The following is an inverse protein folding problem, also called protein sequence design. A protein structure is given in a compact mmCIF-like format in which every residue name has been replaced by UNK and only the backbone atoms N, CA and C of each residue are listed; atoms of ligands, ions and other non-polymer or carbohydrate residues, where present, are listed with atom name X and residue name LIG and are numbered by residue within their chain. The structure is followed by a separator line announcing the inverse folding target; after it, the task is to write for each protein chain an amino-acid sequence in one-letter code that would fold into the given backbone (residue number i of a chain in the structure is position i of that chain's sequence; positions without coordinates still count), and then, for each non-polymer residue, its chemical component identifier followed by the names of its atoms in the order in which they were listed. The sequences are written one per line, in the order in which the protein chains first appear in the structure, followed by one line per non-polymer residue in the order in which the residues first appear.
data_IF_908505747358
#
_entry.id   IF_908505747358
#
_cell.length_a   1.000
_cell.length_b   1.000
_cell.length_c   1.000
_cell.angle_alpha   90.00
_cell.angle_beta   90.00
_cell.angle_gamma   90.00
#
_symmetry.space_group_name_H-M   'P 1'
#
loop_
_entity.id
_entity.type
_entity.pdbx_description
1 polymer ?
#
# COMPACT_ATOMS: atom_id res chain seq x y z
N UNK A 1 6.72 9.50 -24.04
CA UNK A 1 7.47 8.43 -23.15
C UNK A 1 7.62 6.78 -23.34
N UNK A 2 8.60 6.21 -23.57
CA UNK A 2 8.77 4.88 -23.62
C UNK A 2 8.16 4.04 -22.51
N UNK A 3 7.73 3.21 -22.80
CA UNK A 3 7.21 2.49 -21.34
C UNK A 3 5.98 1.35 -21.54
N UNK A 4 6.78 -0.12 -21.81
CA UNK A 4 5.70 -1.23 -21.56
C UNK A 4 5.58 -1.12 -23.33
N UNK A 5 5.16 -2.35 -23.74
CA UNK A 5 4.77 -2.41 -25.22
C UNK A 5 3.28 -1.76 -25.52
N UNK A 6 2.56 -1.67 -24.79
CA UNK A 6 1.17 -1.35 -25.02
C UNK A 6 1.19 0.80 -25.64
N UNK A 7 0.84 1.09 -26.68
CA UNK A 7 1.07 2.68 -27.23
C UNK A 7 -0.05 3.03 -25.97
N UNK A 8 0.49 4.09 -25.25
CA UNK A 8 -0.67 4.74 -24.67
C UNK A 8 -2.10 5.67 -25.91
N UNK A 9 -1.40 6.00 -26.75
CA UNK A 9 -2.66 6.51 -27.80
C UNK A 9 -3.57 5.61 -28.36
N UNK A 10 -3.19 4.53 -28.37
CA UNK A 10 -4.37 3.38 -28.40
C UNK A 10 -5.30 3.26 -26.78
N UNK A 11 -4.85 3.81 -25.74
CA UNK A 11 -6.02 3.32 -24.47
C UNK A 11 -6.92 4.39 -24.57
N UNK A 12 -7.99 4.86 -25.39
CA UNK A 12 -9.20 5.69 -25.11
C UNK A 12 -9.61 6.47 -23.73
N UNK A 13 -9.34 7.63 -23.60
CA UNK A 13 -9.47 8.32 -22.22
C UNK A 13 -11.00 8.25 -21.89
N UNK A 14 -10.88 8.82 -21.07
CA UNK A 14 -12.64 9.10 -20.13
C UNK A 14 -13.55 7.93 -20.36
N UNK A 15 -13.22 6.58 -20.89
CA UNK A 15 -14.70 5.93 -20.96
C UNK A 15 -14.63 5.33 -19.46
N UNK A 16 -13.68 5.28 -18.58
CA UNK A 16 -14.37 4.47 -17.38
C UNK A 16 -14.89 5.60 -16.20
N UNK A 17 -15.92 5.47 -15.36
CA UNK A 17 -16.30 6.50 -14.19
C UNK A 17 -15.21 6.43 -13.56
N UNK A 18 -14.63 7.63 -12.68
CA UNK A 18 -13.88 7.55 -11.59
C UNK A 18 -14.18 6.66 -10.58
N UNK A 19 -13.70 5.93 -10.05
CA UNK A 19 -13.76 5.26 -8.46
C UNK A 19 -14.00 6.37 -7.31
N UNK A 20 -14.48 6.15 -6.55
CA UNK A 20 -14.56 6.93 -5.20
C UNK A 20 -14.13 5.57 -4.32
N UNK A 21 -12.84 5.48 -3.78
CA UNK A 21 -12.65 4.82 -2.43
C UNK A 21 -13.51 4.73 -1.51
N UNK A 22 -14.02 3.52 -1.84
CA UNK A 22 -14.72 3.12 -0.49
C UNK A 22 -14.13 3.05 0.75
N UNK A 23 -14.60 3.31 2.11
CA UNK A 23 -13.93 3.33 3.39
C UNK A 23 -13.89 1.56 4.18
N UNK A 24 -12.45 1.48 4.05
CA UNK A 24 -11.75 0.47 4.92
C UNK A 24 -12.59 0.19 5.91
N UNK A 25 -13.20 -1.18 6.30
CA UNK A 25 -14.26 -1.97 7.14
C UNK A 25 -13.68 -2.26 8.25
N UNK A 26 -14.16 -1.75 9.21
CA UNK A 26 -13.71 -2.60 10.73
C UNK A 26 -13.88 -3.99 10.80
N UNK A 27 -12.94 -4.31 11.04
CA UNK A 27 -12.65 -6.15 12.09
C UNK A 27 -13.86 -6.03 13.14
N UNK A 28 -13.04 -4.64 14.37
CA UNK A 28 -14.16 -4.62 15.65
C UNK A 28 -13.59 -3.77 16.47
N UNK A 29 -13.82 -3.60 16.98
CA UNK A 29 -13.19 -2.52 18.74
C UNK A 29 -12.36 -3.37 19.96
N UNK A 30 -11.63 -2.97 19.93
CA UNK A 30 -10.77 -3.79 21.00
C UNK A 30 -10.82 -2.63 22.51
N UNK A 31 -11.42 -2.81 23.36
CA UNK A 31 -11.40 -2.00 24.79
C UNK A 31 -10.00 -2.28 25.57
N UNK A 32 -9.49 -1.66 25.52
CA UNK A 32 -8.10 -1.00 26.14
C UNK A 32 -8.46 -1.10 27.71
N UNK A 33 -7.08 -1.31 28.89
CA UNK A 33 -7.10 -1.38 30.13
C UNK A 33 -7.23 0.22 30.57
N UNK A 34 -8.54 0.49 31.36
CA UNK A 34 -8.71 1.86 31.33
C UNK A 34 -10.16 2.02 30.64
N UNK A 35 -10.78 1.14 30.03
CA UNK A 35 -12.08 1.94 28.79
C UNK A 35 -12.07 2.24 28.10
N UNK A 36 -10.82 2.54 27.17
CA UNK A 36 -10.52 3.42 26.00
C UNK A 36 -10.73 2.63 24.82
N UNK A 37 -11.74 3.04 24.15
CA UNK A 37 -11.41 1.97 22.72
C UNK A 37 -10.58 2.58 21.61
N UNK A 38 -10.56 0.99 21.08
CA UNK A 38 -9.64 1.20 19.58
C UNK A 38 -10.57 0.59 18.61
N UNK A 39 -10.57 1.11 17.66
CA UNK A 39 -10.89 0.75 16.10
C UNK A 39 -9.69 -0.18 15.81
N UNK A 40 -10.41 -1.54 15.63
CA UNK A 40 -9.56 -2.84 15.07
C UNK A 40 -10.13 -3.45 13.96
N UNK A 41 -8.87 -3.36 12.76
CA UNK A 41 -8.77 -3.46 11.69
C UNK A 41 -7.72 -5.06 11.32
N UNK A 42 -8.52 -5.69 10.45
CA UNK A 42 -7.39 -6.81 9.76
C UNK A 42 -7.10 -6.44 8.26
N UNK A 43 -5.93 -6.08 7.71
CA UNK A 43 -5.92 -5.62 6.36
C UNK A 43 -4.87 -7.26 5.75
N UNK A 44 -5.32 -7.38 4.90
CA UNK A 44 -3.74 -8.07 4.31
C UNK A 44 -3.76 -7.40 2.71
N UNK A 45 -2.45 -7.55 2.43
CA UNK A 45 -1.89 -7.60 0.75
C UNK A 45 -2.02 -8.89 0.12
N UNK A 46 -2.87 -8.94 -1.05
CA UNK A 46 -3.24 -9.68 -1.85
C UNK A 46 -2.44 -9.30 -3.42
N UNK A 47 -1.51 -10.52 -4.11
CA UNK A 47 -2.45 -10.26 -5.72
C UNK A 47 -4.20 -10.32 -6.21
N UNK A 48 -4.23 -10.08 -7.34
CA UNK A 48 -5.34 -9.91 -8.12
C UNK A 48 -5.72 -9.23 -9.22
N UNK A 49 -6.38 -9.65 -10.18
CA UNK A 49 -6.41 -8.57 -11.32
C UNK A 49 -7.51 -7.87 -11.43
N UNK A 50 -7.60 -6.84 -11.68
CA UNK A 50 -8.38 -5.24 -12.03
C UNK A 50 -8.39 -4.50 -13.25
N UNK A 51 -9.34 -4.43 -13.56
CA UNK A 51 -9.53 -3.66 -14.71
C UNK A 51 -9.15 -2.04 -14.45
N UNK A 52 -8.04 -2.16 -14.78
CA UNK A 52 -7.35 -0.83 -14.54
C UNK A 52 -7.41 -0.13 -15.95
N UNK A 53 -7.02 -0.57 -16.81
CA UNK A 53 -7.29 -0.01 -18.30
C UNK A 53 -8.75 -0.02 -18.88
N UNK A 54 -9.25 0.27 -19.70
CA UNK A 54 -10.87 0.83 -20.54
C UNK A 54 -11.72 -0.55 -20.58
N UNK A 55 -13.01 -0.81 -20.58
CA UNK A 55 -13.37 -1.99 -20.88
C UNK A 55 -13.31 -2.27 -22.41
N UNK A 56 -12.85 -3.39 -22.82
CA UNK A 56 -12.87 -4.38 -23.69
C UNK A 56 -11.12 -4.27 -23.96
N UNK A 57 -10.37 -3.72 -23.10
CA UNK A 57 -8.72 -4.47 -23.03
C UNK A 57 -8.30 -5.20 -21.32
N UNK A 58 -7.52 -6.25 -21.83
CA UNK A 58 -7.13 -7.26 -20.53
C UNK A 58 -7.20 -6.57 -19.26
N UNK A 59 -7.48 -7.39 -17.99
CA UNK A 59 -7.29 -6.95 -16.57
C UNK A 59 -5.94 -6.66 -16.21
N UNK A 60 -5.47 -5.92 -15.56
CA UNK A 60 -4.12 -5.72 -14.66
C UNK A 60 -4.37 -6.80 -13.40
N UNK A 61 -3.39 -7.60 -13.38
CA UNK A 61 -2.50 -8.04 -12.44
C UNK A 61 -1.66 -7.04 -11.15
N UNK A 62 -2.42 -7.22 -10.21
CA UNK A 62 -1.99 -6.09 -9.22
C UNK A 62 -1.88 -6.61 -7.85
N UNK A 63 -1.48 -5.94 -6.55
CA UNK A 63 -1.36 -6.10 -5.57
C UNK A 63 -2.31 -5.05 -4.70
N UNK A 64 -3.00 -5.28 -3.63
CA UNK A 64 -3.67 -4.16 -3.00
C UNK A 64 -4.26 -4.74 -1.69
N UNK A 65 -4.32 -3.63 -0.56
CA UNK A 65 -4.22 -4.06 0.79
C UNK A 65 -6.08 -3.85 1.04
N UNK A 66 -6.71 -5.04 1.83
CA UNK A 66 -7.90 -5.09 1.58
C UNK A 66 -8.55 -5.50 3.16
N UNK A 67 -9.70 -5.19 3.29
CA UNK A 67 -10.04 -6.25 4.85
C UNK A 67 -10.25 -7.60 4.47
N UNK A 68 -9.61 -8.45 5.23
CA UNK A 68 -9.90 -9.50 5.55
C UNK A 68 -11.56 -10.19 6.21
N UNK A 69 -11.65 -9.26 7.30
CA UNK A 69 -13.00 -9.62 8.51
C UNK A 69 -13.32 -8.28 8.73
N UNK A 70 -14.73 -8.26 8.97
CA UNK A 70 -15.73 -6.75 9.49
C UNK A 70 -16.85 -7.35 10.24
N UNK A 71 -16.57 -6.12 11.56
CA UNK A 71 -17.48 -6.32 12.41
C UNK A 71 -19.18 -6.01 11.80
N UNK A 72 -19.11 -5.44 10.19
CA UNK A 72 -20.54 -5.09 9.96
C UNK A 72 -20.34 -5.76 8.72
N UNK A 73 -21.96 -6.89 8.93
CA UNK A 73 -22.90 -7.41 7.50
C UNK A 73 -22.41 -6.87 6.68
N UNK A 74 -22.36 -4.98 6.25
CA UNK A 74 -22.16 -4.34 5.20
C UNK A 74 -20.49 -4.16 4.77
N UNK A 75 -19.23 -4.45 5.77
CA UNK A 75 -18.30 -4.36 5.59
C UNK A 75 -17.92 -5.19 4.20
N UNK A 76 -16.86 -3.88 3.14
CA UNK A 76 -16.79 -4.55 1.67
C UNK A 76 -15.49 -5.37 2.04
N UNK A 77 -15.66 -6.42 2.10
CA UNK A 77 -13.74 -7.18 2.35
C UNK A 77 -13.10 -7.49 0.73
N UNK A 78 -12.90 -6.42 0.66
CA UNK A 78 -12.45 -6.14 -1.35
C UNK A 78 -10.71 -5.68 -1.66
N UNK A 79 -9.81 -6.38 -2.18
CA UNK A 79 -8.82 -5.85 -1.53
C UNK A 79 -8.69 -4.94 -3.12
N UNK A 80 -7.94 -4.15 -3.12
CA UNK A 80 -7.75 -3.20 -4.26
C UNK A 80 -6.75 -1.88 -4.26
N UNK A 81 -6.41 -2.06 -6.14
CA UNK A 81 -5.43 -0.77 -6.51
C UNK A 81 -5.58 0.48 -7.00
N UNK A 82 -5.50 1.77 -6.00
CA UNK A 82 -5.31 1.55 -4.67
C UNK A 82 -6.21 1.30 -4.20
N UNK A 83 -6.24 1.08 -2.57
CA UNK A 83 -6.31 0.55 -1.61
C UNK A 83 -7.79 1.24 -0.94
N UNK A 84 -8.22 0.56 -0.02
CA UNK A 84 -9.52 1.05 0.75
C UNK A 84 -8.90 2.56 2.01
N UNK A 85 -9.94 3.33 2.03
CA UNK A 85 -9.50 4.10 2.63
C UNK A 85 -10.07 4.38 4.17
N UNK A 86 -8.69 4.49 4.95
CA UNK A 86 -8.77 4.69 6.56
C UNK A 86 -9.81 6.33 6.84
N UNK A 87 -10.95 5.77 7.36
CA UNK A 87 -11.51 7.03 8.08
C UNK A 87 -11.59 7.00 9.80
N UNK A 88 -10.58 8.08 9.95
CA UNK A 88 -10.40 7.84 11.59
C UNK A 88 -10.43 9.06 12.06
N UNK A 89 -11.02 9.25 13.74
CA UNK A 89 -11.16 10.04 14.45
C UNK A 89 -10.51 10.53 15.46
N UNK A 90 -10.26 11.77 15.69
CA UNK A 90 -9.06 12.18 16.54
C UNK A 90 -9.31 12.21 17.68
N UNK A 91 -7.87 11.53 18.35
CA UNK A 91 -7.69 10.74 19.94
C UNK A 91 -8.05 9.46 19.60
N UNK A 92 -9.21 8.59 18.70
CA UNK A 92 -9.75 7.56 18.88
C UNK A 92 -8.44 6.88 17.88
N UNK A 93 -7.69 5.93 19.07
CA UNK A 93 -6.39 5.05 18.10
C UNK A 93 -7.00 3.74 17.37
N UNK A 94 -6.38 3.55 15.99
CA UNK A 94 -6.61 2.78 15.32
C UNK A 94 -5.79 1.63 15.64
N UNK A 95 -5.78 0.32 15.47
CA UNK A 95 -5.16 -0.70 15.56
C UNK A 95 -5.51 -1.70 14.28
N UNK A 96 -3.90 -1.91 13.60
CA UNK A 96 -4.11 -2.74 12.54
C UNK A 96 -3.25 -4.01 12.40
N UNK A 97 -3.79 -4.91 12.50
CA UNK A 97 -3.12 -6.25 11.96
C UNK A 97 -2.84 -5.97 10.58
N UNK A 98 -1.78 -6.02 10.14
CA UNK A 98 -0.96 -5.81 8.57
C UNK A 98 -0.66 -7.75 8.59
N UNK A 99 -1.45 -8.06 7.39
CA UNK A 99 -1.30 -9.42 6.97
C UNK A 99 -0.39 -9.53 5.21
N UNK A 100 0.78 -10.28 4.97
CA UNK A 100 1.32 -11.06 3.90
C UNK A 100 0.42 -12.18 3.87
N UNK A 101 -0.42 -11.84 2.51
CA UNK A 101 -1.17 -12.85 2.05
C UNK A 101 -0.74 -13.30 0.12
N UNK A 102 0.58 -12.36 0.27
CA UNK A 102 1.12 -12.82 -1.57
C UNK A 102 1.65 -14.73 -1.61
N UNK A 103 1.04 -15.04 -1.66
CA UNK A 103 0.49 -16.98 -1.68
C UNK A 103 -0.53 -16.82 -2.92
N UNK A 104 -0.39 -18.02 -3.48
CA UNK A 104 -1.22 -18.36 -4.61
C UNK A 104 -2.57 -19.01 -4.29
N UNK A 105 -2.98 -19.31 -2.82
CA UNK A 105 -3.98 -19.54 -2.69
C UNK A 105 -3.92 -18.78 -0.88
N UNK A 106 -5.06 -17.13 -1.17
CA UNK A 106 -4.33 -16.24 -0.03
C UNK A 106 -5.52 -16.97 1.37
N UNK A 107 -6.24 -18.26 1.74
CA UNK A 107 -6.83 -18.86 2.64
C UNK A 107 -6.22 -20.07 2.87
N UNK A 108 -4.99 -20.39 2.57
CA UNK A 108 -4.20 -21.68 2.88
C UNK A 108 -2.78 -20.93 3.43
N UNK A 109 -2.20 -21.28 4.35
CA UNK A 109 -1.10 -20.53 4.53
C UNK A 109 -0.03 -21.63 4.56
N UNK A 110 -0.35 -22.88 4.09
CA UNK A 110 0.56 -24.24 3.37
C UNK A 110 0.03 -24.00 1.74
N UNK A 111 0.11 -23.11 1.22
CA UNK A 111 0.40 -22.23 -0.25
C UNK A 111 1.72 -21.97 -0.32
N UNK A 112 2.07 -22.18 -1.92
CA UNK A 112 3.16 -21.68 -2.07
C UNK A 112 3.22 -19.91 -2.26
N UNK A 113 4.37 -19.52 -1.68
CA UNK A 113 4.52 -18.09 -1.68
C UNK A 113 4.62 -17.83 -3.73
N UNK A 114 3.96 -16.64 -3.59
CA UNK A 114 3.76 -15.45 -4.89
C UNK A 114 5.24 -14.56 -5.28
N UNK A 115 5.90 -14.80 -6.07
CA UNK A 115 7.01 -13.95 -6.90
C UNK A 115 6.55 -12.85 -7.35
N UNK A 116 7.37 -11.60 -6.87
CA UNK A 116 7.09 -10.27 -7.32
C UNK A 116 6.88 -9.95 -8.83
N UNK A 117 5.65 -9.63 -8.99
CA UNK A 117 5.13 -8.91 -10.32
C UNK A 117 5.86 -8.66 -11.59
N UNK A 118 7.05 -7.35 -10.85
CA UNK A 118 8.16 -6.51 -11.29
C UNK A 118 9.41 -7.19 -11.04
N UNK A 119 10.32 -6.78 -11.71
CA UNK A 119 11.51 -7.13 -11.88
C UNK A 119 12.62 -6.61 -10.93
N UNK A 120 12.72 -7.42 -9.59
CA UNK A 120 13.60 -6.84 -8.34
C UNK A 120 15.01 -7.20 -8.74
N UNK A 121 16.45 -6.21 -8.30
CA UNK A 121 17.33 -6.14 -8.43
C UNK A 121 17.72 -6.55 -7.61
N UNK A 122 18.64 -7.17 -7.36
CA UNK A 122 19.29 -8.14 -6.23
C UNK A 122 20.83 -7.69 -5.92
N UNK A 123 21.13 -6.59 -6.52
CA UNK A 123 22.08 -5.92 -6.12
C UNK A 123 22.25 -5.16 -5.77
N UNK A 124 21.35 -4.56 -5.35
CA UNK A 124 20.98 -3.15 -4.25
C UNK A 124 21.26 -3.41 -2.86
N UNK A 125 21.32 -2.69 -1.60
CA UNK A 125 21.37 -3.19 -0.20
C UNK A 125 19.71 -3.28 0.00
N UNK A 126 18.96 -4.20 0.48
CA UNK A 126 17.88 -4.53 0.23
C UNK A 126 17.10 -5.72 1.20
N UNK A 127 16.05 -5.96 1.39
CA UNK A 127 15.67 -6.50 2.47
C UNK A 127 16.04 -8.39 2.75
N UNK A 128 15.68 -8.85 2.07
CA UNK A 128 16.14 -10.71 1.72
C UNK A 128 16.40 -11.04 0.92
N UNK A 129 17.89 -11.16 0.65
CA UNK A 129 19.18 -11.51 -0.01
C UNK A 129 18.43 -12.85 0.72
N UNK A 130 19.11 -14.10 -0.60
CA UNK A 130 19.47 -15.47 -0.26
C UNK A 130 20.54 -15.46 0.85
N UNK A 131 20.73 -15.78 1.63
CA UNK A 131 22.10 -16.07 3.16
C UNK A 131 21.55 -16.28 4.00
N UNK A 132 20.13 -16.46 4.51
CA UNK A 132 19.12 -16.69 5.26
C UNK A 132 18.98 -15.29 6.61
N UNK A 133 18.90 -15.36 7.59
CA UNK A 133 19.40 -14.46 8.91
C UNK A 133 20.49 -13.63 8.73
N UNK A 134 21.78 -14.20 8.76
CA UNK A 134 22.82 -13.40 8.31
C UNK A 134 22.99 -12.71 7.20
N UNK A 135 22.27 -12.85 6.08
CA UNK A 135 22.10 -12.12 5.08
C UNK A 135 20.96 -11.09 4.79
N UNK A 136 20.65 -10.88 4.89
CA UNK A 136 18.98 -9.99 5.57
C UNK A 136 19.65 -8.66 5.78
N UNK A 137 18.56 -7.60 4.82
CA UNK A 137 18.72 -6.24 5.36
C UNK A 137 20.50 -5.73 4.37
N UNK A 138 20.88 -6.15 3.81
CA UNK A 138 22.34 -6.37 3.18
C UNK A 138 22.01 -5.67 2.22
N UNK A 139 23.69 -5.45 1.36
CA UNK A 139 24.01 -5.56 -0.29
C UNK A 139 24.77 -7.09 -0.34
N UNK A 140 24.33 -7.61 -1.55
CA UNK A 140 25.12 -9.24 -1.69
C UNK A 140 26.31 -8.96 -2.39
N UNK A 141 27.41 -9.91 -2.85
CA UNK A 141 28.30 -9.33 -3.02
C UNK A 141 28.55 -10.55 -3.94
N UNK A 142 28.29 -10.49 -5.72
CA UNK A 142 28.42 -11.45 -6.89
C UNK A 142 29.28 -11.52 -7.63
N UNK A 143 29.47 -12.89 -8.05
CA UNK A 143 31.05 -13.40 -8.79
C UNK A 143 30.63 -13.39 -10.37
N UNK A 144 29.15 -12.94 -10.29
CA UNK A 144 28.45 -12.65 -12.09
C UNK A 144 26.83 -11.88 -11.84
N UNK A 145 26.94 -10.87 -12.72
CA UNK A 145 25.52 -10.07 -12.74
C UNK A 145 24.68 -11.48 -12.27
N UNK A 146 23.62 -11.12 -11.28
CA UNK A 146 22.30 -12.11 -11.52
C UNK A 146 21.56 -11.58 -12.40
N UNK A 147 20.46 -12.91 -12.32
CA UNK A 147 19.04 -12.28 -12.89
C UNK A 147 18.14 -11.72 -11.73
N UNK A 148 16.55 -11.34 -12.32
CA UNK A 148 15.92 -10.46 -10.87
C UNK A 148 15.89 -11.76 -10.04
N UNK A 149 15.38 -10.89 -9.19
CA UNK A 149 15.02 -11.84 -7.95
C UNK A 149 13.42 -12.63 -7.91
N UNK A 150 13.11 -13.64 -8.14
CA UNK A 150 12.20 -14.51 -8.02
C UNK A 150 11.71 -15.55 -6.80
N UNK A 151 11.98 -15.21 -5.46
CA UNK A 151 11.47 -15.68 -4.27
C UNK A 151 10.42 -15.02 -3.30
N UNK A 152 10.02 -14.96 -1.76
CA UNK A 152 8.99 -14.41 -1.21
C UNK A 152 9.54 -12.94 -1.19
N UNK A 153 8.62 -12.59 -1.44
CA UNK A 153 8.29 -10.95 -1.37
C UNK A 153 7.95 -10.26 0.57
N UNK A 154 8.68 -9.50 0.61
CA UNK A 154 8.69 -8.78 1.76
C UNK A 154 7.97 -7.58 1.64
N UNK A 155 7.32 -7.20 3.13
CA UNK A 155 6.34 -6.11 3.35
C UNK A 155 6.47 -6.06 4.57
N UNK A 156 6.67 -4.65 4.62
CA UNK A 156 5.95 -3.46 6.12
C UNK A 156 5.29 -2.40 5.45
N UNK A 157 4.65 -1.92 6.30
CA UNK A 157 3.36 -1.02 6.09
C UNK A 157 3.39 0.22 7.20
N UNK A 158 3.94 1.65 6.32
CA UNK A 158 4.56 2.94 6.55
C UNK A 158 2.59 4.13 6.52
N UNK A 159 2.68 4.53 7.83
CA UNK A 159 1.47 5.64 7.80
C UNK A 159 1.88 7.21 7.57
N UNK A 160 1.99 7.14 6.33
CA UNK A 160 2.56 8.39 6.00
C UNK A 160 2.13 9.88 6.44
N UNK A 161 3.11 10.87 6.89
CA UNK A 161 2.26 11.55 7.87
C UNK A 161 1.60 11.56 9.64
N UNK A 162 1.31 10.47 9.84
CA UNK A 162 1.26 10.18 11.03
C UNK A 162 2.57 10.47 12.35
N UNK A 163 1.95 11.25 12.88
CA UNK A 163 2.52 12.15 13.90
C UNK A 163 2.11 11.31 15.25
N UNK A 164 3.00 11.41 16.77
CA UNK A 164 2.75 11.05 18.04
C UNK A 164 2.89 9.28 17.87
N UNK A 165 2.64 8.20 16.64
CA UNK A 165 3.05 7.18 16.49
C UNK A 165 4.41 6.73 16.52
N UNK A 166 4.33 5.76 18.07
CA UNK A 166 5.57 4.79 17.89
C UNK A 166 6.52 4.13 17.15
N UNK A 167 7.54 4.43 16.76
CA UNK A 167 8.65 3.68 15.80
C UNK A 167 7.81 1.64 15.62
N UNK A 168 7.75 1.39 16.65
CA UNK A 168 7.17 0.32 16.62
C UNK A 168 6.30 -0.39 15.51
N UNK A 169 5.39 1.42 15.15
CA UNK A 169 4.05 0.89 14.32
C UNK A 169 4.85 1.93 12.69
N UNK A 170 5.29 2.80 12.82
CA UNK A 170 5.73 3.59 12.00
C UNK A 170 6.49 2.74 11.17
N UNK A 171 6.69 1.76 10.98
CA UNK A 171 6.77 0.81 9.45
C UNK A 171 8.27 1.17 8.96
N UNK A 172 9.25 0.93 9.48
CA UNK A 172 10.81 0.90 9.64
C UNK A 172 11.01 0.09 8.78
N UNK A 173 12.19 0.30 7.61
CA UNK A 173 12.22 -0.42 6.09
C UNK A 173 12.81 -2.23 6.67
N UNK A 174 13.55 -2.26 7.89
CA UNK A 174 13.88 -3.52 7.87
C UNK A 174 13.25 -4.07 9.59
N UNK A 175 11.87 -3.67 9.23
CA UNK A 175 10.86 -4.17 10.08
C UNK A 175 10.00 -5.18 9.25
N UNK A 176 10.53 -5.36 8.13
CA UNK A 176 9.44 -6.29 7.28
C UNK A 176 9.35 -7.93 7.60
N UNK A 177 8.42 -8.23 6.74
CA UNK A 177 7.75 -10.10 7.16
C UNK A 177 7.38 -10.78 5.80
N UNK A 178 8.04 -11.57 5.32
CA UNK A 178 7.49 -12.32 4.39
C UNK A 178 6.29 -13.15 4.67
N UNK A 179 5.33 -13.55 3.61
CA UNK A 179 4.27 -14.35 3.94
C UNK A 179 4.12 -15.50 4.50
N UNK A 180 3.56 -15.74 5.30
CA UNK A 180 3.11 -17.49 5.77
C UNK A 180 2.82 -18.25 4.62
N UNK A 181 4.19 -18.78 4.17
CA UNK A 181 3.77 -20.08 3.14
C UNK A 181 4.43 -20.87 2.84
N UNK A 182 4.14 -22.07 2.39
CA UNK A 182 4.62 -23.43 2.58
C UNK A 182 5.94 -23.98 2.10
N UNK A 183 6.29 -23.05 1.52
CA UNK A 183 7.47 -23.26 0.47
C UNK A 183 8.43 -22.34 0.61
N UNK A 184 8.65 -21.67 1.73
CA UNK A 184 9.89 -20.72 1.78
C UNK A 184 11.33 -21.77 2.00
N UNK A 185 12.16 -21.13 0.94
CA UNK A 185 13.37 -21.94 0.85
C UNK A 185 14.05 -21.79 2.02
N UNK A 186 15.23 -22.55 2.87
CA UNK A 186 15.80 -22.04 3.98
C UNK A 186 16.63 -21.33 3.95
N UNK A 187 16.92 -20.57 2.91
CA UNK A 187 18.49 -20.02 2.11
C UNK A 187 17.61 -18.29 2.66
N UNK A 188 16.54 -18.25 2.36
CA UNK A 188 15.54 -17.16 3.01
C UNK A 188 15.12 -16.74 4.57
N UNK A 189 15.50 -15.39 5.06
CA UNK A 189 14.97 -14.95 6.06
C UNK A 189 13.22 -14.56 6.15
N UNK A 190 12.84 -15.17 7.41
CA UNK A 190 11.51 -14.63 7.26
C UNK A 190 10.55 -13.01 7.85
N UNK A 191 11.91 -12.32 8.11
CA UNK A 191 11.67 -11.35 8.94
C UNK A 191 12.94 -10.45 8.56
N UNK A 192 12.56 -9.39 8.83
CA UNK A 192 13.71 -8.04 8.65
C UNK A 192 14.59 -8.25 10.36
N UNK A 193 15.64 -7.23 10.38
CA UNK A 193 16.60 -6.91 11.51
C UNK A 193 16.14 -6.30 12.45
N UNK A 194 15.02 -5.87 12.11
CA UNK A 194 14.22 -5.28 13.75
C UNK A 194 13.02 -5.58 14.07
N UNK A 195 12.23 -6.95 13.40
CA UNK A 195 11.06 -7.43 13.54
C UNK A 195 10.64 -7.40 14.90
N UNK A 196 11.83 -8.42 15.45
CA UNK A 196 11.62 -9.17 16.50
C UNK A 196 11.69 -7.67 17.78
N UNK A 197 12.52 -7.01 17.32
CA UNK A 197 13.05 -5.42 18.64
C UNK A 197 11.23 -5.14 18.38
N UNK A 198 10.79 -4.45 17.44
CA UNK A 198 9.35 -3.83 17.45
C UNK A 198 8.52 -4.96 17.88
N UNK A 199 7.85 -5.80 17.61
CA UNK A 199 7.33 -7.20 17.90
C UNK A 199 7.27 -6.98 19.52
N UNK A 200 8.57 -6.72 20.00
CA UNK A 200 8.87 -6.74 21.52
C UNK A 200 8.45 -5.71 22.26
N UNK A 201 8.64 -4.79 21.51
CA UNK A 201 8.28 -3.27 22.01
C UNK A 201 6.80 -3.08 21.96
N UNK A 202 5.90 -3.40 21.17
CA UNK A 202 4.31 -3.57 20.44
C UNK A 202 3.85 -4.29 21.59
N UNK A 203 4.48 -5.73 22.15
CA UNK A 203 4.06 -6.21 23.28
C UNK A 203 3.86 -5.86 24.34
N UNK A 204 5.11 -4.90 24.89
CA UNK A 204 5.15 -4.19 25.81
C UNK A 204 4.37 -2.67 25.99
N UNK A 205 3.72 -2.47 24.94
CA UNK A 205 2.74 -1.83 24.82
C UNK A 205 1.14 -2.41 24.79
N UNK A 206 1.24 -3.53 24.61
CA UNK A 206 -0.41 -4.60 24.71
C UNK A 206 -0.68 -4.31 23.24
N UNK A 207 -0.17 -3.80 22.12
CA UNK A 207 -0.19 -3.75 20.80
C UNK A 207 -0.30 -5.05 19.84
N UNK A 208 -1.66 -5.61 20.58
CA UNK A 208 -1.00 -7.36 19.95
C UNK A 208 -2.87 -7.16 19.27
N UNK A 209 -3.20 -8.33 18.48
CA UNK A 209 -4.34 -8.70 17.83
C UNK A 209 -5.05 -9.48 18.80
N UNK A 210 -6.40 -9.10 19.10
CA UNK A 210 -7.67 -10.24 19.57
C UNK A 210 -7.22 -11.71 19.70
N UNK A 211 -7.11 -12.14 20.62
CA UNK A 211 -6.69 -13.44 20.67
C UNK A 211 -5.19 -14.36 20.94
N UNK A 212 -3.81 -13.65 20.40
CA UNK A 212 -3.00 -13.62 20.29
C UNK A 212 -1.96 -13.12 21.27
N UNK A 213 -0.54 -13.56 21.33
CA UNK A 213 0.64 -13.28 22.65
C UNK A 213 1.67 -12.49 21.61
N UNK A 214 1.93 -12.62 20.13
CA UNK A 214 2.93 -11.94 19.67
C UNK A 214 2.19 -11.88 18.40
N UNK A 215 3.18 -10.78 17.49
CA UNK A 215 2.67 -11.31 15.57
C UNK A 215 3.12 -12.48 15.18
N UNK A 216 1.80 -13.26 14.51
CA UNK A 216 1.93 -14.52 13.80
C UNK A 216 2.89 -14.09 12.67
N UNK A 217 3.04 -15.47 12.52
CA UNK A 217 4.11 -15.87 11.05
C UNK A 217 3.44 -14.68 10.17
N UNK A 218 3.75 -13.83 9.07
CA UNK A 218 3.56 -13.13 8.34
C UNK A 218 2.59 -12.07 8.58
N UNK A 219 2.66 -11.47 9.67
CA UNK A 219 1.83 -10.77 10.15
C UNK A 219 2.70 -9.56 11.00
N UNK A 220 2.46 -8.32 10.79
CA UNK A 220 2.95 -7.08 12.22
C UNK A 220 1.19 -6.27 12.82
N UNK A 221 1.37 -5.86 14.07
CA UNK A 221 0.28 -5.66 14.74
C UNK A 221 0.74 -3.94 15.04
N UNK A 222 0.32 -3.28 14.50
CA UNK A 222 0.36 -1.60 14.35
C UNK A 222 -0.37 -0.76 15.31
N UNK A 223 -0.20 0.38 16.42
CA UNK A 223 -1.30 1.08 16.53
C UNK A 223 -0.65 2.82 16.43
N UNK A 224 -1.93 3.78 15.91
CA UNK A 224 -1.75 4.93 15.51
C UNK A 224 -2.46 5.36 16.39
N UNK A 225 -1.76 6.80 17.23
CA UNK A 225 -2.69 7.10 18.39
C UNK A 225 -3.67 8.26 17.63
N UNK A 226 -3.61 9.02 16.53
CA UNK A 226 -4.60 9.47 15.75
C UNK A 226 -4.69 11.56 16.81
N UNK A 227 -3.61 11.56 17.39
CA UNK A 227 -3.71 13.41 17.92
C UNK A 227 -3.03 13.82 17.40
N UNK A 228 -2.61 14.11 16.35
CA UNK A 228 -2.53 14.58 15.16
C UNK A 228 -3.56 15.52 14.88
N UNK A 229 -3.33 16.73 14.19
CA UNK A 229 -4.36 17.60 13.48
C UNK A 229 -5.21 16.94 12.56
N UNK A 230 -6.46 17.28 12.43
CA UNK A 230 -7.24 16.55 10.88
C UNK A 230 -6.41 16.66 9.62
N UNK A 231 -6.05 15.46 8.99
CA UNK A 231 -5.30 15.74 7.65
C UNK A 231 -5.41 14.63 7.32
N UNK A 232 -5.21 14.73 5.74
CA UNK A 232 -4.89 13.44 4.64
C UNK A 232 -3.63 12.74 5.07
N UNK A 233 -3.57 11.44 5.36
CA UNK A 233 -2.28 10.99 5.38
C UNK A 233 -3.06 9.76 4.52
N UNK A 234 -2.23 8.84 3.93
CA UNK A 234 -2.08 7.69 3.33
C UNK A 234 -0.87 6.53 3.93
N UNK A 235 -1.44 5.22 3.18
CA UNK A 235 -0.91 3.86 3.70
C UNK A 235 0.03 3.63 2.97
N UNK A 236 1.27 3.06 2.58
CA UNK A 236 1.87 2.13 1.81
C UNK A 236 3.36 1.50 2.11
N UNK A 237 3.67 0.56 1.30
CA UNK A 237 4.61 -0.26 1.83
C UNK A 237 5.99 0.39 1.95
N UNK A 238 7.14 0.04 2.76
CA UNK A 238 7.88 0.67 2.59
C UNK A 238 9.48 0.26 3.16
N UNK A 239 9.26 -1.44 2.53
CA UNK A 239 10.45 -2.58 2.39
C UNK A 239 11.57 -2.05 1.93
N UNK A 240 12.95 -2.16 2.85
CA UNK A 240 14.33 -1.45 2.48
C UNK A 240 14.39 -2.25 0.92
N UNK A 241 15.21 -1.49 0.02
CA UNK A 241 15.03 -1.91 -1.22
C UNK A 241 14.13 -2.31 -2.19
N UNK A 242 12.95 -2.38 -1.76
CA UNK A 242 11.60 -2.89 -2.62
C UNK A 242 10.30 -1.79 -2.58
N UNK A 243 10.30 -0.75 -1.94
CA UNK A 243 9.47 0.07 -1.76
C UNK A 243 8.84 0.42 -3.02
N UNK A 244 9.63 0.85 -4.08
CA UNK A 244 9.65 1.44 -5.41
C UNK A 244 8.55 0.44 -6.33
N UNK A 245 9.12 -0.64 -6.13
CA UNK A 245 8.42 -2.07 -6.43
C UNK A 245 6.94 -2.24 -5.93
N UNK A 246 7.39 -2.34 -4.60
CA UNK A 246 6.00 -2.87 -3.74
C UNK A 246 4.91 -2.00 -4.44
N UNK A 247 5.17 -0.73 -4.06
CA UNK A 247 4.29 0.64 -4.21
C UNK A 247 3.79 0.37 -5.68
N UNK A 248 4.32 0.56 -6.49
CA UNK A 248 3.87 0.63 -7.92
C UNK A 248 3.03 -0.80 -8.36
N UNK A 249 3.59 -2.08 -7.43
CA UNK A 249 2.03 -2.93 -7.58
C UNK A 249 0.81 -2.54 -7.34
N UNK A 250 0.61 -1.78 -6.83
CA UNK A 250 -0.47 -1.25 -6.26
C UNK A 250 -1.21 -1.07 -4.88
N UNK A 251 -0.45 -1.35 -3.70
CA UNK A 251 -0.84 -1.34 -2.25
C UNK A 251 -0.54 0.02 -1.47
N UNK A 252 -1.27 0.95 -1.91
CA UNK A 252 -1.02 2.15 -1.26
C UNK A 252 -2.96 2.87 -1.34
N UNK A 253 -2.91 3.33 -0.09
CA UNK A 253 -4.28 3.89 0.18
C UNK A 253 -4.62 5.02 0.84
N UNK A 254 -5.57 5.91 1.50
CA UNK A 254 -5.81 7.14 1.98
C UNK A 254 -5.99 6.59 3.59
N UNK A 255 -5.43 7.70 4.08
CA UNK A 255 -6.03 7.47 6.26
C UNK A 255 -6.21 8.66 5.86
N UNK A 256 -7.68 9.00 6.49
CA UNK A 256 -8.04 10.26 6.58
C UNK A 256 -8.60 10.90 8.28
N UNK A 257 -7.94 11.20 8.79
CA UNK A 257 -8.19 11.96 10.81
C UNK A 257 -8.96 13.09 10.60
N UNK A 258 -10.31 12.53 11.11
CA UNK A 258 -11.35 13.58 10.98
C UNK A 258 -11.51 14.70 12.67
N UNK A 259 -12.00 15.77 12.38
CA UNK A 259 -12.26 16.12 14.03
C UNK A 259 -11.00 16.94 14.65
N UNK A 260 -11.22 17.09 16.30
CA UNK A 260 -10.35 17.64 16.89
C UNK A 260 -10.36 19.06 16.80
N UNK A 261 -9.64 19.72 17.31
CA UNK A 261 -9.02 20.80 17.34
C UNK A 261 -9.23 22.20 16.88
N UNK A 262 -8.78 21.75 15.21
CA UNK A 262 -8.26 21.78 14.28
C UNK A 262 -9.02 21.26 12.69
N UNK A 263 -10.19 20.76 13.30
CA UNK A 263 -10.76 19.71 12.53
C UNK A 263 -11.77 20.98 11.90
N UNK A 264 -12.85 20.03 10.42
CA UNK A 264 -13.63 21.01 9.97
C UNK A 264 -14.65 21.99 10.90
N UNK A 265 -14.82 21.66 11.93
CA UNK A 265 -15.99 22.53 13.05
C UNK A 265 -14.83 23.75 13.39
N UNK A 266 -13.75 23.90 13.25
CA UNK A 266 -12.55 25.07 13.53
C UNK A 266 -12.44 25.98 12.63
N UNK A 267 -12.65 25.61 10.98
CA UNK A 267 -12.91 26.46 10.06
C UNK A 267 -13.98 27.55 10.22
N UNK A 268 -13.45 28.79 10.03
CA UNK A 268 -14.19 29.97 9.94
C UNK A 268 -14.65 29.96 8.19
N UNK A 269 -15.91 30.75 8.46
CA UNK A 269 -16.03 31.67 7.35
C UNK A 269 -15.60 32.96 6.93
N UNK A 270 -14.99 33.40 6.90
CA UNK A 270 -14.19 35.04 7.09
C UNK A 270 -15.17 36.20 6.52
N UNK A 271 -16.35 35.53 5.96
CA UNK A 271 -17.30 36.55 5.52
C UNK A 271 -18.59 36.89 6.73
N UNK A 272 -18.79 36.00 7.63
CA UNK A 272 -19.59 35.22 8.30
C UNK A 272 -19.23 36.00 9.76
N UNK A 273 -17.82 35.08 9.84
CA UNK A 273 -17.46 34.83 11.49
C UNK A 273 -17.89 33.49 12.23
N UNK A 274 -18.53 32.78 11.20
CA UNK A 274 -18.78 31.52 11.68
C UNK A 274 -18.44 30.44 11.37
N UNK A 275 -18.37 28.98 11.82
CA UNK A 275 -17.90 27.65 11.15
C UNK A 275 -18.19 27.51 9.80
N UNK A 276 -17.43 27.44 9.39
CA UNK A 276 -17.39 27.07 7.67
C UNK A 276 -18.25 25.68 7.66
N UNK A 277 -19.06 25.84 6.28
CA UNK A 277 -19.59 24.66 5.79
C UNK A 277 -18.86 23.69 4.66
N UNK A 278 -17.64 23.05 4.80
CA UNK A 278 -17.02 22.36 4.19
C UNK A 278 -18.07 21.30 3.03
N UNK A 279 -17.52 21.13 1.94
CA UNK A 279 -18.08 20.24 1.02
C UNK A 279 -18.41 18.84 1.57
N UNK A 280 -19.93 18.11 1.58
CA UNK A 280 -19.76 16.85 2.03
C UNK A 280 -20.87 16.03 1.64
N UNK A 281 -21.71 15.17 1.77
CA UNK A 281 -21.10 13.89 2.11
C UNK A 281 -19.40 13.36 1.96
N UNK A 282 -18.69 13.10 2.55
CA UNK A 282 -17.66 11.77 2.26
C UNK A 282 -17.84 10.67 1.74
N UNK A 283 -17.40 9.47 1.74
CA UNK A 283 -17.70 8.04 1.82
C UNK A 283 -17.47 7.72 3.17
N UNK A 284 -18.68 6.64 3.90
CA UNK A 284 -18.64 5.91 5.47
C UNK A 284 -18.80 4.34 4.84
N UNK A 285 -18.51 4.17 6.08
CA UNK A 285 -18.00 2.67 6.04
C UNK A 285 -19.48 2.40 5.89
N UNK A 286 -19.66 1.20 5.17
CA UNK A 286 -21.64 0.36 4.37
C UNK A 286 -22.22 1.08 3.87
N UNK A 287 -21.47 2.32 3.62
CA UNK A 287 -22.36 3.19 1.83
C UNK A 287 -22.12 2.00 0.89
N UNK A 288 -22.99 2.13 0.15
CA UNK A 288 -23.58 1.75 -1.47
C UNK A 288 -22.59 2.66 -2.24
N UNK A 289 -22.08 1.94 -3.10
CA UNK A 289 -21.10 2.29 -4.24
C UNK A 289 -21.74 2.75 -5.37
N UNK A 290 -23.42 3.43 -5.66
CA UNK A 290 -23.92 4.66 -6.15
C UNK A 290 -24.27 5.80 -5.27
N UNK A 291 -23.50 6.39 -4.20
CA UNK A 291 -23.88 7.59 -3.34
C UNK A 291 -22.84 8.81 -3.83
N UNK A 292 -23.88 9.58 -4.44
CA UNK A 292 -23.34 10.83 -4.32
C UNK A 292 -22.17 11.59 -2.85
N UNK A 293 -20.62 11.65 -3.51
CA UNK A 293 -19.90 12.55 -2.55
C UNK A 293 -19.94 13.77 -2.95
N UNK A 294 -19.13 15.02 -2.27
CA UNK A 294 -18.92 16.02 -2.93
C UNK A 294 -17.30 16.11 -1.55
N UNK A 295 -17.06 15.14 -0.66
CA UNK A 295 -15.89 15.05 -0.56
C UNK A 295 -15.04 13.97 -1.34
N UNK A 296 -14.19 13.95 -1.89
CA UNK A 296 -13.60 12.57 -2.73
C UNK A 296 -12.19 12.58 -2.46
N UNK A 297 -11.18 11.54 -2.08
CA UNK A 297 -9.99 11.18 -2.40
C UNK A 297 -9.55 10.80 -3.91
N UNK A 298 -8.50 11.36 -4.15
CA UNK A 298 -7.82 10.97 -5.54
C UNK A 298 -6.73 10.79 -5.21
N UNK A 299 -6.48 9.44 -5.65
CA UNK A 299 -4.73 9.10 -5.64
C UNK A 299 -4.65 9.23 -7.45
N UNK A 300 -3.95 9.82 -7.74
CA UNK A 300 -3.06 9.86 -8.82
C UNK A 300 -1.71 9.28 -9.25
N UNK A 301 -1.47 8.11 -9.67
CA UNK A 301 -0.30 7.22 -9.97
C UNK A 301 0.03 7.07 -11.44
N UNK A 302 1.08 7.74 -11.83
CA UNK A 302 1.59 7.34 -13.38
C UNK A 302 1.89 5.52 -13.55
N UNK A 303 1.75 5.32 -14.52
CA UNK A 303 1.40 3.91 -14.62
C UNK A 303 2.04 3.50 -16.22
N UNK A 304 3.02 2.30 -16.37
CA UNK A 304 2.94 1.98 -18.01
C UNK A 304 2.28 0.44 -18.11
N UNK A 305 1.86 -0.33 -19.05
CA UNK A 305 1.71 -1.11 -19.54
C UNK A 305 1.74 -2.08 -20.52
N UNK A 306 1.93 -3.35 -20.40
CA UNK A 306 2.56 -4.10 -21.79
C UNK A 306 0.33 -4.07 -22.85
N UNK A 307 0.85 -4.94 -23.90
CA UNK A 307 -0.24 -4.84 -24.86
C UNK A 307 -1.17 -6.40 -24.13
N UNK A 308 -0.59 -6.83 -23.23
CA UNK A 308 -1.55 -7.86 -22.78
C UNK A 308 -1.89 -7.44 -21.31
N UNK A 309 -1.88 -6.18 -20.91
CA UNK A 309 -2.87 -5.55 -20.04
C UNK A 309 -2.36 -5.34 -18.68
N UNK A 310 -0.76 -6.48 -18.59
CA UNK A 310 -0.07 -6.29 -17.37
C UNK A 310 1.07 -5.02 -16.79
N UNK A 311 1.15 -4.73 -15.73
CA UNK A 311 2.45 -3.32 -15.23
C UNK A 311 3.61 -3.91 -16.35
N UNK A 312 3.75 -2.54 -16.76
CA UNK A 312 5.62 -2.62 -17.26
C UNK A 312 6.36 -1.71 -16.17
N UNK A 313 7.01 -2.43 -16.01
CA UNK A 313 8.03 -1.69 -15.47
C UNK A 313 9.82 -2.14 -15.29
N UNK A 314 10.45 -0.75 -15.69
CA UNK A 314 11.94 -1.36 -16.24
C UNK A 314 12.84 -2.55 -15.74
N UNK A 315 13.06 -3.62 -16.52
CA UNK A 315 14.02 -4.58 -16.31
C UNK A 315 16.00 -4.40 -16.50
N UNK A 316 16.01 -3.38 -17.11
CA UNK A 316 17.17 -3.40 -17.37
C UNK A 316 17.56 -1.69 -17.19
N UNK A 317 18.50 -1.31 -17.10
CA UNK A 317 19.40 0.07 -17.29
C UNK A 317 19.41 0.58 -18.51
N UNK A 318 19.43 -0.06 -19.68
CA UNK A 318 19.63 -0.34 -20.97
C UNK A 318 18.08 1.16 -21.16
N UNK A 319 17.13 0.73 -20.36
CA UNK A 319 15.83 2.15 -20.50
C UNK A 319 16.35 3.30 -20.03
N UNK A 320 16.78 3.45 -18.78
CA UNK A 320 16.94 4.94 -18.61
C UNK A 320 18.00 5.79 -19.55
N UNK A 321 19.27 5.10 -18.72
CA UNK A 321 20.51 5.63 -19.88
C UNK A 321 20.96 4.73 -21.01
N UNK A 322 20.81 3.79 -21.23
CA UNK A 322 21.39 3.13 -22.55
C UNK A 322 21.99 2.17 -22.00
N UNK A 323 22.76 1.68 -20.82
CA UNK A 323 23.63 1.51 -20.38
C UNK A 323 23.56 -0.48 -20.57
N UNK A 324 24.16 -1.06 -21.17
CA UNK A 324 23.65 -2.44 -20.94
C UNK A 324 24.75 -3.05 -20.88
N UNK A 325 25.90 -2.30 -20.40
CA UNK A 325 26.69 -3.42 -19.46
C UNK A 325 28.62 -2.61 -19.56
N UNK A 326 29.19 -3.17 -19.08
CA UNK A 326 29.66 -4.08 -18.14
C UNK A 326 28.57 -3.61 -16.67
N UNK A 327 28.06 -5.10 -15.59
CA UNK A 327 27.38 -4.26 -14.59
C UNK A 327 28.31 -4.98 -13.43
N UNK A 328 27.91 -4.74 -12.29
CA UNK A 328 28.42 -6.36 -10.96
C UNK A 328 28.74 -7.03 -11.48
N UNK A 329 29.71 -7.61 -11.15
CA UNK A 329 31.22 -7.31 -10.47
C UNK A 329 31.92 -6.74 -10.99
N UNK A 330 31.96 -6.54 -12.49
CA UNK A 330 32.93 -5.82 -13.21
C UNK A 330 32.86 -4.22 -12.92
N UNK A 331 31.90 -4.00 -12.50
CA UNK A 331 31.56 -2.05 -12.35
C UNK A 331 30.58 -2.12 -11.19
N UNK A 332 30.54 -0.62 -10.64
CA UNK A 332 29.89 -0.53 -9.83
C UNK A 332 28.34 -0.67 -10.14
N UNK A 333 28.01 -1.16 -11.17
CA UNK A 333 26.64 -0.37 -12.38
C UNK A 333 25.60 -1.65 -11.84
N UNK A 334 24.40 -1.56 -11.02
CA UNK A 334 22.88 -2.38 -11.46
C UNK A 334 22.27 -2.79 -12.16
N UNK A 335 22.16 -4.02 -13.13
CA UNK A 335 21.60 -4.26 -13.94
C UNK A 335 20.19 -4.25 -14.09
N UNK A 336 19.19 -4.02 -13.18
CA UNK A 336 17.88 -3.58 -13.45
C UNK A 336 17.55 -2.77 -12.64
N UNK A 337 18.01 -2.25 -12.00
CA UNK A 337 17.34 -0.90 -10.93
C UNK A 337 18.00 0.47 -12.03
N UNK A 338 16.12 1.20 -12.00
CA UNK A 338 16.79 2.41 -12.71
C UNK A 338 16.77 4.10 -11.69
N UNK A 339 16.98 4.98 -12.01
CA UNK A 339 17.33 6.32 -11.01
C UNK A 339 16.32 6.57 -10.96
N UNK A 340 15.43 7.18 -11.87
CA UNK A 340 13.72 7.48 -11.70
C UNK A 340 12.91 6.39 -13.01
N UNK A 341 11.73 6.98 -12.21
CA UNK A 341 10.46 6.20 -13.77
C UNK A 341 9.38 7.19 -13.95
N UNK A 342 9.28 6.90 -15.11
CA UNK A 342 8.07 7.69 -15.67
C UNK A 342 7.04 7.36 -16.35
N UNK A 343 5.71 6.80 -15.62
CA UNK A 343 4.92 6.54 -16.47
C UNK A 343 4.20 6.60 -17.97
N UNK A 344 3.84 5.89 -19.14
CA UNK A 344 2.85 7.18 -20.49
C UNK A 344 1.47 7.28 -19.58
N UNK A 345 0.99 6.75 -18.81
CA UNK A 345 -0.39 6.55 -18.74
C UNK A 345 -0.77 6.94 -17.01
N UNK A 346 -1.83 7.98 -17.51
CA UNK A 346 -1.98 8.60 -15.74
C UNK A 346 -3.34 7.42 -15.20
N UNK A 347 -2.87 7.05 -14.24
CA UNK A 347 -4.18 6.44 -13.15
C UNK A 347 -4.35 7.48 -12.26
N UNK A 348 -5.93 7.37 -11.96
CA UNK A 348 -6.72 8.27 -10.79
C UNK A 348 -7.31 6.86 -10.70
N UNK A 349 -7.20 6.57 -8.98
CA UNK A 349 -8.28 5.98 -7.82
C UNK A 349 -8.15 4.41 -9.43
N UNK A 350 -7.27 4.19 -9.63
CA UNK A 350 -7.45 2.81 -10.23
C UNK A 350 -7.88 2.43 -11.82
N UNK A 351 -8.04 3.73 -12.23
CA UNK A 351 -8.68 3.89 -13.77
C UNK A 351 -7.35 4.86 -14.44
N UNK A 352 -7.56 4.02 -15.32
CA UNK A 352 -6.73 5.40 -16.58
C UNK A 352 -7.57 5.89 -17.22
N UNK A 353 -6.79 7.52 -16.99
CA UNK A 353 -8.06 8.74 -17.22
C UNK A 353 -9.38 8.45 -17.51
N UNK A 354 -9.92 8.59 -16.00
CA UNK A 354 -11.90 8.34 -15.32
C UNK A 354 -11.98 9.64 -15.79
N UNK A 355 -13.34 9.66 -15.90
CA UNK A 355 -14.37 10.59 -16.11
C UNK A 355 -14.85 10.70 -14.79
N UNK A 356 -15.37 11.90 -14.14
CA UNK A 356 -16.14 12.09 -13.09
C UNK A 356 -17.55 12.90 -13.52
N UNK A 357 -18.61 12.62 -13.35
CA UNK A 357 -19.46 13.29 -13.70
C UNK A 357 -20.33 14.09 -12.12
N UNK A 358 -20.20 15.31 -12.65
CA UNK A 358 -20.43 16.22 -11.31
C UNK A 358 -21.81 17.57 -11.41
N UNK A 359 -22.46 17.56 -10.16
CA UNK A 359 -23.27 18.80 -10.04
C UNK A 359 -22.61 20.17 -10.34
N UNK A 360 -23.53 21.28 -10.56
CA UNK A 360 -22.36 22.44 -10.46
C UNK A 360 -22.51 22.90 -9.25
N UNK A 361 -21.93 22.63 -8.23
CA UNK A 361 -21.96 22.90 -7.23
C UNK A 361 -20.06 22.98 -6.57
N UNK A 362 -20.00 23.57 -5.32
CA UNK A 362 -18.46 23.18 -4.66
C UNK A 362 -18.26 21.74 -4.02
N UNK A 363 -17.07 20.85 -4.43
CA UNK A 363 -16.29 19.99 -4.36
C UNK A 363 -15.03 20.00 -3.57
N UNK A 364 -14.81 19.31 -2.39
CA UNK A 364 -13.49 19.26 -1.59
C UNK A 364 -12.75 17.78 -2.14
N UNK A 365 -11.59 17.79 -2.51
CA UNK A 365 -10.91 16.91 -3.33
C UNK A 365 -9.69 16.90 -2.46
N UNK A 366 -9.46 15.64 -1.79
CA UNK A 366 -8.43 15.27 -1.33
C UNK A 366 -7.17 14.66 -2.06
N UNK A 367 -5.84 15.32 -2.58
CA UNK A 367 -5.28 14.74 -3.81
C UNK A 367 -4.04 14.09 -3.08
N UNK A 368 -3.97 13.00 -3.71
CA UNK A 368 -2.68 12.50 -3.12
C UNK A 368 -1.74 12.01 -4.64
N UNK A 369 -0.74 12.55 -4.57
CA UNK A 369 0.57 12.41 -5.80
C UNK A 369 1.17 10.61 -5.19
N UNK A 370 0.78 9.36 -5.45
CA UNK A 370 1.37 8.22 -4.57
C UNK A 370 1.68 7.19 -5.47
#
# INVERSE_FOLDING_TARGET
MPGGTLDPFDIEKYQTPLLIPPVMPKAGMITQRGGKNVDYYEISVRQFDQQILPPGMPPTTVWGYGAVSASSKKGLLLHNAPSLTFEAKWRSPVRVKWINELRQDPLDPGSPYLPHLLPVDQTLHWANPPGGTADRDSRPEFSTTPGPYTGPVPIVTHLHGSSGVGDESDGYAEAWFLPAAGNIPGDFATTGTWYDFFMNKAIGKGYLAPGTSAWEPGTSVFQYPNDQRASTLWYHDHTLGMTRLNVYAGPAGFFIIRGGPEGDDAVLDSRTGTTAVLPGPAPKEGDGLNKVYYEIPIAIQDRSFNSDGSLFYPDTRAFFDGIEGPFIPDTDISPIWNPEFFGNTIMVNGNTWPFLNVEQRRYRFRLLNG
#
